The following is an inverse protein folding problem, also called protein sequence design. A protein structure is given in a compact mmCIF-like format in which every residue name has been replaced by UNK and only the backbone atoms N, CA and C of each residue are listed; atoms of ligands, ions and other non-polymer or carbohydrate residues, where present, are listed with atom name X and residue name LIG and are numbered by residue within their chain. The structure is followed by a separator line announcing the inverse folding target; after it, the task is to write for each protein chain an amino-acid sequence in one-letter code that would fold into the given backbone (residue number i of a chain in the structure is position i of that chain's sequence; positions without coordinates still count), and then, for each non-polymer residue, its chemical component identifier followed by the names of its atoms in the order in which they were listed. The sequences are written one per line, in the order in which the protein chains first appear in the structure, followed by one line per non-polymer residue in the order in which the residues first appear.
data_IF_026784130591
#
_entry.id   IF_026784130591
#
_cell.length_a   1.000
_cell.length_b   1.000
_cell.length_c   1.000
_cell.angle_alpha   90.00
_cell.angle_beta   90.00
_cell.angle_gamma   90.00
#
_symmetry.space_group_name_H-M   'P 1'
#
loop_
_entity.id
_entity.type
_entity.pdbx_description
1 polymer ?
#
# COMPACT_ATOMS: atom_id res chain seq x y z
N UNK A 1 -10.99 -6.27 3.78
CA UNK A 1 -10.81 -5.42 2.54
C UNK A 1 -9.18 -3.71 2.82
N UNK A 2 -9.48 -3.03 2.10
CA UNK A 2 -8.32 -1.85 2.47
C UNK A 2 -8.07 -1.87 4.08
N UNK A 3 -9.11 -0.90 4.49
CA UNK A 3 -9.83 -0.91 6.34
C UNK A 3 -8.57 -2.17 6.86
N UNK A 4 -8.46 -3.10 6.94
CA UNK A 4 -7.75 -4.18 7.53
C UNK A 4 -6.09 -4.26 6.83
N UNK A 5 -5.66 -3.98 5.62
CA UNK A 5 -4.84 -3.18 5.34
C UNK A 5 -3.81 -1.91 6.13
N UNK A 6 -5.09 -1.22 6.16
CA UNK A 6 -4.41 0.10 7.26
C UNK A 6 -4.59 -0.24 8.23
N UNK A 7 -4.94 -0.38 9.14
CA UNK A 7 -5.37 -1.51 10.59
C UNK A 7 -3.85 -2.51 10.81
N UNK A 8 -3.29 -3.10 9.85
CA UNK A 8 -2.24 -3.86 9.64
C UNK A 8 -0.91 -2.78 9.66
N UNK A 9 -1.14 -1.31 9.58
CA UNK A 9 0.04 -0.18 9.09
C UNK A 9 0.32 -0.96 8.06
N UNK A 10 -0.50 -0.64 7.07
CA UNK A 10 0.28 -1.04 5.71
C UNK A 10 -0.33 -0.53 4.85
N UNK A 11 -0.17 0.49 3.56
CA UNK A 11 -0.53 0.56 2.40
C UNK A 11 -0.01 -0.20 1.32
N UNK A 12 -1.56 -0.81 0.64
CA UNK A 12 -1.60 -1.10 -0.67
C UNK A 12 -1.53 -0.59 -2.14
N UNK A 13 -0.03 -0.35 -2.09
CA UNK A 13 0.37 0.39 -3.25
C UNK A 13 -0.11 0.17 -4.98
N UNK A 14 -0.32 -0.99 -4.75
CA UNK A 14 -1.19 -1.43 -6.03
C UNK A 14 -2.24 -1.98 -6.75
N UNK A 15 -3.41 -0.78 -5.77
CA UNK A 15 -4.66 -1.17 -5.79
C UNK A 15 -5.47 -0.40 -7.41
N UNK A 16 -5.45 -1.46 -8.48
CA UNK A 16 -6.00 -1.98 -9.82
C UNK A 16 -6.85 -2.96 -9.62
N UNK A 17 -8.10 -2.60 -10.80
CA UNK A 17 -8.89 -3.80 -11.20
C UNK A 17 -8.09 -5.47 -11.29
N UNK A 18 -7.28 -5.35 -11.91
CA UNK A 18 -6.69 -6.33 -11.41
C UNK A 18 -6.06 -7.40 -10.25
N UNK A 19 -6.27 -6.75 -9.25
CA UNK A 19 -6.14 -7.24 -8.09
C UNK A 19 -7.38 -7.09 -7.68
N UNK A 20 -8.10 -6.77 -8.24
CA UNK A 20 -9.90 -7.39 -7.33
C UNK A 20 -9.93 -8.55 -7.92
N UNK A 21 -10.30 -9.46 -6.76
CA UNK A 21 -10.97 -10.61 -7.03
C UNK A 21 -12.48 -11.36 -7.17
N UNK A 22 -13.27 -11.72 -7.77
CA UNK A 22 -14.20 -11.86 -7.20
C UNK A 22 -14.73 -13.59 -7.12
N UNK A 23 -15.07 -14.45 -6.40
CA UNK A 23 -15.45 -15.64 -6.20
C UNK A 23 -17.09 -16.20 -6.31
N UNK A 24 -17.50 -17.29 -6.49
CA UNK A 24 -19.00 -17.62 -6.45
C UNK A 24 -19.75 -17.26 -5.44
N UNK A 25 -19.13 -16.92 -4.50
CA UNK A 25 -19.90 -16.62 -2.95
C UNK A 25 -20.39 -14.89 -3.38
N UNK A 26 -19.97 -14.56 -3.92
CA UNK A 26 -20.30 -12.84 -4.59
C UNK A 26 -19.53 -12.49 -3.89
N UNK A 27 -18.41 -12.59 -3.41
CA UNK A 27 -17.68 -11.64 -2.47
C UNK A 27 -16.28 -11.20 -3.10
N UNK A 28 -15.97 -9.86 -2.77
CA UNK A 28 -14.90 -9.19 -3.54
C UNK A 28 -13.80 -9.58 -2.38
N UNK A 29 -12.18 -9.51 -2.75
CA UNK A 29 -11.33 -9.91 -2.22
C UNK A 29 -10.06 -8.96 -2.86
N UNK A 30 -9.34 -7.93 -1.99
CA UNK A 30 -8.09 -7.56 -2.62
C UNK A 30 -7.15 -8.43 -2.18
N UNK A 31 -6.66 -8.54 -3.46
CA UNK A 31 -5.25 -9.90 -3.81
C UNK A 31 -4.29 -9.08 -4.15
N UNK A 32 -2.46 -9.63 -4.61
CA UNK A 32 -1.46 -8.89 -4.96
C UNK A 32 -0.82 -8.23 -3.37
N UNK A 33 -0.77 -8.64 -2.60
CA UNK A 33 -0.42 -8.04 -0.89
C UNK A 33 1.25 -7.78 -1.02
N UNK A 34 2.15 -8.58 -2.67
CA UNK A 34 3.24 -8.52 -2.35
C UNK A 34 4.16 -6.98 -3.02
N UNK A 35 3.01 -6.27 -2.92
CA UNK A 35 4.01 -4.61 -2.75
C UNK A 35 2.73 -3.56 -1.77
N UNK A 36 2.46 -4.34 -0.48
CA UNK A 36 2.33 -3.72 0.64
C UNK A 36 3.18 -3.01 1.05
N UNK A 37 3.07 -1.97 1.48
CA UNK A 37 4.51 -1.17 2.29
C UNK A 37 3.94 -0.28 3.76
N UNK A 38 4.69 -0.53 4.61
CA UNK A 38 4.57 0.57 6.19
C UNK A 38 4.10 1.69 5.47
N UNK A 39 2.28 1.90 6.31
CA UNK A 39 1.75 3.45 5.73
C UNK A 39 3.25 4.48 5.82
N UNK A 40 3.54 4.28 7.07
CA UNK A 40 4.16 5.98 7.29
C UNK A 40 6.28 5.35 6.68
N UNK A 41 6.26 5.24 5.55
CA UNK A 41 7.49 5.13 4.78
C UNK A 41 7.98 6.35 3.89
N UNK A 42 7.04 7.11 4.20
CA UNK A 42 7.42 8.69 3.07
C UNK A 42 8.39 9.33 3.63
N UNK A 43 9.53 8.73 3.48
CA UNK A 43 10.58 9.47 3.66
C UNK A 43 10.35 11.27 3.61
N UNK A 44 10.23 11.65 4.82
CA UNK A 44 10.45 13.33 4.96
C UNK A 44 11.79 13.75 4.44
N UNK A 45 12.38 14.05 3.05
CA UNK A 45 13.47 14.62 2.88
C UNK A 45 13.49 16.22 3.19
N UNK A 46 13.89 16.15 4.24
CA UNK A 46 14.12 18.22 4.46
C UNK A 46 15.12 18.14 3.35
N UNK A 47 15.00 19.87 3.21
CA UNK A 47 15.83 20.22 2.86
C UNK A 47 17.33 20.28 3.17
N UNK A 48 17.52 20.09 4.16
CA UNK A 48 18.86 19.94 4.76
C UNK A 48 19.14 19.15 4.51
N UNK A 49 18.89 17.50 4.17
CA UNK A 49 19.05 16.03 4.07
C UNK A 49 19.32 15.98 2.10
N UNK A 50 18.98 16.91 1.63
CA UNK A 50 19.15 17.19 0.17
C UNK A 50 20.83 18.09 -0.21
N UNK A 51 20.70 19.20 0.45
CA UNK A 51 21.68 19.37 0.24
C UNK A 51 23.43 19.16 0.40
N UNK A 52 23.27 18.64 1.72
CA UNK A 52 24.16 17.64 1.91
C UNK A 52 24.56 16.00 1.34
N UNK A 53 23.44 15.88 -0.28
CA UNK A 53 24.31 14.65 -0.84
C UNK A 53 24.31 15.10 -2.01
N UNK A 54 24.59 16.60 -2.78
CA UNK A 54 25.43 17.08 -3.62
C UNK A 54 26.65 17.55 -3.46
#
# INVERSE_FOLDING_TARGET
GLLDIHNAGKVHKDFYLANILYDDNECLYISDLRMCQPANNEKSFTWISIYKSI
#
